data_IF_759881413479
#
_entry.id   IF_759881413479
#
_cell.length_a   1.000
_cell.length_b   1.000
_cell.length_c   1.000
_cell.angle_alpha   90.00
_cell.angle_beta   90.00
_cell.angle_gamma   90.00
#
_symmetry.space_group_name_H-M   'P 1'
#
loop_
_entity.id
_entity.type
_entity.pdbx_description
1 polymer ?
#
# COMPACT_ATOMS: atom_id res chain seq x y z
N UNK A 1 -21.91 30.55 -8.03
CA UNK A 1 -20.71 30.33 -8.01
C UNK A 1 -20.30 28.95 -9.12
N UNK A 2 -19.88 28.99 -10.20
CA UNK A 2 -19.67 28.13 -11.25
C UNK A 2 -19.33 26.74 -10.65
N UNK A 3 -19.81 25.70 -10.95
CA UNK A 3 -19.24 24.38 -10.46
C UNK A 3 -18.38 23.45 -11.36
N UNK A 4 -17.67 24.17 -12.17
CA UNK A 4 -16.86 23.49 -12.96
C UNK A 4 -15.14 23.24 -12.62
N UNK A 5 -15.20 24.18 -11.60
CA UNK A 5 -13.71 23.61 -11.24
C UNK A 5 -13.36 22.78 -9.37
N UNK A 6 -13.72 22.25 -9.67
CA UNK A 6 -13.53 20.94 -8.65
C UNK A 6 -12.51 20.18 -9.32
N UNK A 7 -10.87 20.12 -8.86
CA UNK A 7 -10.39 18.84 -9.30
C UNK A 7 -10.72 17.88 -8.38
N UNK A 8 -10.69 16.43 -9.12
CA UNK A 8 -11.16 15.06 -8.22
C UNK A 8 -9.74 14.54 -7.26
N UNK A 9 -9.18 15.64 -6.66
CA UNK A 9 -8.27 16.12 -5.96
C UNK A 9 -7.99 16.94 -5.09
N UNK A 10 -8.61 16.54 -3.87
CA UNK A 10 -8.44 17.08 -2.79
C UNK A 10 -7.90 18.85 -2.62
N UNK A 11 -9.06 19.63 -2.73
CA UNK A 11 -8.75 21.45 -2.09
C UNK A 11 -7.84 20.88 -0.90
N UNK A 12 -7.00 21.06 -0.31
CA UNK A 12 -6.45 21.66 0.91
C UNK A 12 -6.96 23.08 1.57
N UNK A 13 -7.50 23.09 2.43
CA UNK A 13 -7.70 24.56 3.48
C UNK A 13 -6.92 23.88 4.47
N UNK A 14 -5.68 24.83 4.69
CA UNK A 14 -5.23 24.98 6.46
C UNK A 14 -5.21 25.84 6.69
N UNK A 15 -6.09 25.78 7.74
CA UNK A 15 -6.19 26.68 8.96
C UNK A 15 -5.44 26.33 10.24
N UNK A 16 -4.53 26.25 10.38
CA UNK A 16 -3.60 26.19 12.04
C UNK A 16 -4.29 26.74 13.16
N UNK A 17 -4.54 25.61 13.59
CA UNK A 17 -5.29 26.29 15.21
C UNK A 17 -4.10 25.72 16.15
N UNK A 18 -3.56 26.14 16.52
CA UNK A 18 -2.50 26.27 18.11
C UNK A 18 -3.90 26.08 19.24
N UNK A 19 -3.54 24.54 19.35
CA UNK A 19 -4.25 24.23 20.34
C UNK A 19 -2.74 23.79 21.39
N UNK A 20 -2.60 23.92 22.63
CA UNK A 20 -1.07 23.68 23.49
C UNK A 20 -1.24 22.57 24.26
N UNK A 21 -0.69 21.66 23.00
CA UNK A 21 0.18 20.82 22.81
C UNK A 21 0.22 20.31 21.43
N UNK A 22 2.02 20.41 20.90
CA UNK A 22 1.83 20.42 19.38
C UNK A 22 1.69 19.65 18.38
N UNK A 23 0.17 19.24 18.08
CA UNK A 23 -0.24 18.19 17.44
C UNK A 23 -0.62 19.44 15.96
N UNK A 24 0.06 19.44 15.17
CA UNK A 24 -0.56 20.30 14.20
C UNK A 24 -1.55 19.58 13.24
N UNK A 25 -2.53 19.84 13.44
CA UNK A 25 -3.90 18.52 12.54
C UNK A 25 -3.98 19.73 11.73
N UNK A 26 -3.94 19.01 10.63
CA UNK A 26 -4.31 19.45 8.93
C UNK A 26 -5.96 18.94 8.76
N UNK A 27 -6.87 20.01 8.78
CA UNK A 27 -8.43 19.61 8.24
C UNK A 27 -8.10 19.41 6.68
N UNK A 28 -8.97 18.14 5.95
CA UNK A 28 -8.69 18.08 5.16
C UNK A 28 -10.56 17.53 4.80
N UNK A 29 -11.18 18.01 3.34
CA UNK A 29 -12.11 17.54 3.01
C UNK A 29 -12.01 16.48 1.92
N UNK A 30 -12.99 15.13 2.05
CA UNK A 30 -12.71 14.21 1.44
C UNK A 30 -13.93 13.73 1.24
N UNK A 31 -14.51 12.98 -0.37
CA UNK A 31 -15.77 12.48 -0.19
C UNK A 31 -15.91 11.04 0.49
N UNK A 32 -16.80 11.25 1.28
CA UNK A 32 -17.39 10.07 2.39
C UNK A 32 -17.15 8.19 1.73
N UNK A 33 -16.43 7.72 2.68
CA UNK A 33 -15.94 6.53 2.04
C UNK A 33 -16.78 5.51 2.80
N UNK A 34 -17.45 4.39 3.07
CA UNK A 34 -18.24 3.83 4.55
C UNK A 34 -17.01 2.62 4.20
N UNK A 35 -16.05 2.44 3.48
CA UNK A 35 -15.37 1.04 3.54
C UNK A 35 -14.09 1.16 4.13
N UNK A 36 -13.62 2.73 3.80
CA UNK A 36 -12.43 2.98 4.62
C UNK A 36 -12.79 3.42 6.25
N UNK A 37 -14.02 4.19 6.31
CA UNK A 37 -14.02 4.26 8.00
C UNK A 37 -14.40 2.38 8.78
N UNK A 38 -15.18 1.90 8.45
CA UNK A 38 -14.98 0.67 8.54
C UNK A 38 -13.35 0.05 9.11
N UNK A 39 -12.53 0.21 8.04
CA UNK A 39 -11.64 -0.25 8.03
C UNK A 39 -10.51 0.74 9.37
N UNK A 40 -10.46 2.25 9.27
CA UNK A 40 -10.57 2.74 9.91
C UNK A 40 -11.16 2.50 11.48
N UNK A 41 -12.01 2.00 11.89
CA UNK A 41 -12.43 1.64 12.88
C UNK A 41 -11.97 0.43 13.43
N UNK A 42 -11.60 -0.86 12.55
CA UNK A 42 -10.52 -1.74 13.17
C UNK A 42 -9.00 -1.66 13.43
N UNK A 43 -8.92 -0.23 12.61
CA UNK A 43 -7.09 -0.05 13.10
C UNK A 43 -7.70 1.01 14.51
N UNK A 44 -8.39 1.24 14.76
CA UNK A 44 -8.10 2.07 15.83
C UNK A 44 -8.34 1.18 17.33
N UNK A 45 -8.86 -0.25 17.03
CA UNK A 45 -8.81 -1.57 17.78
C UNK A 45 -7.38 -1.84 18.23
N UNK A 46 -6.25 -1.90 17.01
CA UNK A 46 -5.35 -2.46 17.13
C UNK A 46 -4.18 -2.02 18.79
N UNK A 47 -3.62 -2.40 19.24
CA UNK A 47 -2.66 -2.28 20.49
C UNK A 47 -1.68 -1.21 19.75
N UNK A 48 -1.41 -0.10 20.23
CA UNK A 48 -0.45 1.27 19.69
C UNK A 48 -0.46 1.34 18.94
N UNK A 49 -1.17 1.31 17.60
CA UNK A 49 -1.84 1.38 16.32
C UNK A 49 -1.47 3.14 15.79
N UNK A 50 -1.22 3.89 16.94
CA UNK A 50 -0.71 5.28 16.61
C UNK A 50 0.80 5.38 16.16
N UNK A 51 1.59 3.92 16.34
CA UNK A 51 2.96 4.25 16.22
C UNK A 51 3.28 3.76 14.38
N UNK A 52 2.43 3.23 14.30
CA UNK A 52 2.44 3.01 12.29
C UNK A 52 0.99 3.34 11.79
N UNK A 53 -0.23 3.85 12.23
CA UNK A 53 -1.06 4.37 11.56
C UNK A 53 -2.16 5.31 11.96
N UNK A 54 -2.14 6.63 10.99
CA UNK A 54 -3.18 7.34 11.10
C UNK A 54 -4.14 7.12 10.23
N UNK A 55 -5.21 6.40 11.15
CA UNK A 55 -6.92 6.46 10.37
C UNK A 55 -7.36 7.62 10.77
N UNK A 56 -8.81 7.46 9.88
CA UNK A 56 -9.97 8.64 10.28
C UNK A 56 -10.40 8.39 11.57
N UNK A 57 -10.08 9.05 12.71
CA UNK A 57 -10.30 9.16 13.98
C UNK A 57 -11.73 10.34 14.36
N UNK A 58 -12.22 10.96 13.75
CA UNK A 58 -12.84 12.08 13.96
C UNK A 58 -13.54 13.18 12.42
N UNK A 59 -14.91 12.89 12.20
CA UNK A 59 -15.21 13.55 10.87
C UNK A 59 -16.52 14.30 11.03
N UNK A 60 -17.02 14.76 10.42
CA UNK A 60 -18.18 15.69 10.32
C UNK A 60 -18.60 15.84 9.03
N UNK A 61 -19.79 15.43 8.72
CA UNK A 61 -20.23 15.76 7.50
C UNK A 61 -20.74 17.08 7.00
N UNK A 62 -20.39 17.36 6.04
CA UNK A 62 -20.38 18.67 5.28
C UNK A 62 -21.98 18.66 4.54
N UNK A 63 -22.68 20.07 4.90
CA UNK A 63 -24.10 20.50 4.26
C UNK A 63 -23.62 20.20 3.02
N UNK A 64 -23.58 19.44 2.03
CA UNK A 64 -23.44 19.29 0.79
C UNK A 64 -24.47 18.08 -0.09
N UNK A 65 -25.42 18.52 -1.21
CA UNK A 65 -25.46 17.54 -2.27
C UNK A 65 -25.01 15.84 -2.22
N UNK A 66 -23.60 16.05 -2.39
CA UNK A 66 -22.72 15.11 -2.29
C UNK A 66 -22.38 15.00 -0.88
N UNK A 67 -22.01 13.37 -0.04
CA UNK A 67 -21.77 12.85 1.01
C UNK A 67 -20.30 13.22 1.08
N UNK A 68 -19.98 14.71 1.03
CA UNK A 68 -18.54 14.75 1.75
C UNK A 68 -18.15 15.15 3.66
N UNK A 69 -17.09 14.44 4.00
CA UNK A 69 -16.72 14.51 5.15
C UNK A 69 -15.44 15.76 5.56
N UNK A 70 -15.16 16.36 6.52
CA UNK A 70 -14.37 17.14 6.67
C UNK A 70 -13.66 15.81 8.12
N UNK A 71 -12.14 15.56 7.75
CA UNK A 71 -11.39 14.97 8.77
C UNK A 71 -9.95 15.84 9.21
N UNK A 72 -9.84 14.93 10.37
CA UNK A 72 -8.62 16.18 10.97
C UNK A 72 -7.54 14.58 10.71
N UNK A 73 -6.32 15.16 10.48
CA UNK A 73 -5.31 14.36 10.10
C UNK A 73 -4.40 15.00 10.57
N UNK A 74 -3.12 14.32 11.18
CA UNK A 74 -1.84 14.13 11.64
C UNK A 74 -0.76 15.05 9.99
N UNK A 75 -0.12 16.36 10.61
CA UNK A 75 0.54 16.69 9.33
C UNK A 75 1.95 15.27 9.29
N UNK A 76 2.30 14.76 8.01
CA UNK A 76 2.85 13.90 7.68
C UNK A 76 4.27 14.74 6.23
N UNK A 77 5.29 14.36 6.46
CA UNK A 77 5.84 14.72 5.17
C UNK A 77 6.23 13.41 4.19
N UNK A 78 5.40 13.62 3.27
CA UNK A 78 5.42 12.89 1.97
C UNK A 78 6.72 12.02 2.32
N UNK A 79 6.66 10.46 1.69
CA UNK A 79 7.83 9.52 1.60
C UNK A 79 8.69 9.88 0.82
N UNK A 80 8.65 10.63 -0.29
CA UNK A 80 10.21 10.98 -1.18
C UNK A 80 10.70 12.25 -0.69
N UNK A 81 9.75 13.20 -0.03
CA UNK A 81 10.43 14.44 -0.05
C UNK A 81 11.27 14.04 1.40
N UNK A 82 11.24 13.04 2.28
CA UNK A 82 11.76 12.93 3.59
C UNK A 82 12.91 12.06 3.12
N UNK A 83 13.04 11.65 2.06
CA UNK A 83 14.75 11.16 1.53
C UNK A 83 14.94 11.92 0.88
N UNK A 84 14.39 12.59 0.24
CA UNK A 84 15.31 14.10 -0.54
C UNK A 84 16.35 14.82 0.28
N UNK A 85 15.86 15.07 1.47
CA UNK A 85 16.54 15.88 2.61
C UNK A 85 17.52 15.36 3.45
N UNK A 86 17.40 13.86 3.01
CA UNK A 86 18.45 13.36 3.88
C UNK A 86 20.30 13.35 3.12
N UNK A 87 21.16 13.36 3.59
CA UNK A 87 22.38 13.21 3.01
C UNK A 87 22.87 11.93 2.72
N UNK A 88 23.54 11.28 2.02
CA UNK A 88 23.23 9.89 1.36
C UNK A 88 23.81 8.75 2.59
N UNK A 89 24.39 8.80 3.35
CA UNK A 89 24.71 7.86 4.59
C UNK A 89 23.40 8.10 5.69
N UNK A 90 22.80 9.19 5.72
CA UNK A 90 21.20 9.50 6.48
C UNK A 90 20.84 8.55 5.85
N UNK A 91 20.63 8.85 4.40
CA UNK A 91 19.50 8.23 3.21
C UNK A 91 19.49 6.38 3.81
N UNK A 92 20.89 5.98 3.41
CA UNK A 92 20.85 4.04 3.68
C UNK A 92 20.09 4.00 4.92
N UNK A 93 20.48 4.31 6.39
CA UNK A 93 20.43 3.86 7.48
C UNK A 93 18.87 4.06 7.55
N UNK A 94 17.85 5.15 7.62
CA UNK A 94 16.51 5.78 7.41
C UNK A 94 15.96 4.61 6.36
N UNK A 95 16.27 4.41 5.35
CA UNK A 95 15.63 3.46 4.53
C UNK A 95 15.41 1.97 5.46
N UNK A 96 16.73 1.59 5.98
CA UNK A 96 16.74 0.29 6.56
C UNK A 96 15.90 0.40 8.11
N UNK A 97 15.87 1.27 8.29
CA UNK A 97 15.42 1.76 9.72
C UNK A 97 13.29 2.01 9.40
N UNK A 98 13.22 2.70 8.36
CA UNK A 98 11.49 2.91 7.87
C UNK A 98 11.19 1.54 7.39
N UNK A 99 12.13 1.11 6.49
CA UNK A 99 11.49 -0.74 5.98
C UNK A 99 10.80 -1.28 7.56
N UNK A 100 11.98 -1.23 8.21
CA UNK A 100 11.75 -2.57 9.56
C UNK A 100 10.39 -1.83 9.99
N UNK A 101 10.05 -0.82 10.45
CA UNK A 101 9.18 0.02 10.87
C UNK A 101 8.01 -0.49 10.17
N UNK A 102 7.61 -0.08 9.02
CA UNK A 102 6.62 -0.60 8.02
C UNK A 102 6.33 -2.06 8.04
N UNK A 103 7.66 -3.17 7.59
CA UNK A 103 7.15 -4.25 7.91
C UNK A 103 6.41 -4.77 9.86
N UNK A 104 6.51 -3.92 10.54
CA UNK A 104 6.00 -4.23 11.09
C UNK A 104 4.41 -3.96 12.07
N UNK A 105 4.63 -2.63 10.87
CA UNK A 105 2.77 -2.11 11.18
C UNK A 105 2.13 -3.20 10.04
N UNK A 106 2.72 -3.72 8.77
CA UNK A 106 2.31 -4.65 7.97
C UNK A 106 1.86 -5.85 8.42
N UNK A 107 2.69 -6.75 9.61
CA UNK A 107 2.68 -7.73 10.44
C UNK A 107 0.99 -7.38 11.02
N UNK A 108 0.67 -6.05 11.43
CA UNK A 108 -0.19 -5.79 12.58
C UNK A 108 -1.40 -5.64 11.10
N UNK A 109 -1.27 -5.32 10.34
CA UNK A 109 -2.70 -5.16 9.41
C UNK A 109 -2.76 -6.32 8.89
N UNK A 110 -1.76 -7.03 8.36
CA UNK A 110 -2.16 -8.74 8.03
C UNK A 110 -2.93 -9.63 9.55
N UNK A 111 -2.45 -9.68 10.50
CA UNK A 111 -3.15 -10.28 11.50
C UNK A 111 -4.63 -9.80 11.58
N UNK A 112 -5.15 -8.45 11.49
CA UNK A 112 -6.70 -8.07 11.33
C UNK A 112 -6.64 -8.14 10.36
N UNK A 113 -6.31 -8.99 9.51
CA UNK A 113 -6.86 -9.42 7.75
C UNK A 113 -7.22 -8.12 7.28
N UNK A 114 -6.10 -6.94 7.30
CA UNK A 114 -6.29 -5.58 6.65
C UNK A 114 -5.14 -5.68 5.59
N UNK A 115 -5.53 -5.09 4.34
CA UNK A 115 -4.67 -5.15 2.96
C UNK A 115 -4.74 -3.37 3.10
N UNK A 116 -3.67 -2.75 3.58
CA UNK A 116 -3.30 -1.26 2.56
C UNK A 116 -3.31 -1.17 0.75
N UNK A 117 -3.48 0.00 0.75
CA UNK A 117 -4.05 -0.21 -1.11
C UNK A 117 -3.44 1.00 -1.46
N UNK A 118 -3.05 1.76 -0.76
CA UNK A 118 -2.86 3.10 -0.82
C UNK A 118 -1.23 3.64 -0.78
N UNK A 119 -0.45 3.06 -1.21
CA UNK A 119 1.31 3.03 -0.85
C UNK A 119 1.87 4.59 -0.94
N UNK A 120 1.01 5.44 -2.23
CA UNK A 120 1.37 6.65 -2.16
C UNK A 120 1.25 7.55 -1.06
N UNK A 121 0.68 7.22 -0.17
CA UNK A 121 -0.19 7.54 1.16
C UNK A 121 0.74 6.96 2.07
N UNK A 122 1.66 7.22 2.12
CA UNK A 122 2.60 7.46 3.63
C UNK A 122 3.90 7.76 3.75
N UNK A 123 3.93 8.66 4.81
CA UNK A 123 4.18 9.63 5.25
C UNK A 123 5.18 9.89 6.59
N UNK A 124 5.74 10.73 6.94
CA UNK A 124 6.87 10.76 7.96
C UNK A 124 6.17 11.60 8.91
N UNK A 125 6.22 11.23 10.61
CA UNK A 125 5.63 11.96 11.67
C UNK A 125 6.85 13.20 11.99
N UNK A 126 6.73 13.81 13.11
CA UNK A 126 7.82 14.72 13.56
C UNK A 126 9.20 13.66 14.00
N UNK A 127 8.96 12.61 14.41
CA UNK A 127 10.30 11.46 14.94
C UNK A 127 10.60 10.75 13.67
N UNK A 128 10.34 11.46 12.45
CA UNK A 128 10.76 10.62 11.67
C UNK A 128 10.53 9.17 11.68
N UNK A 129 9.43 8.39 11.98
CA UNK A 129 8.75 7.78 11.57
C UNK A 129 7.63 7.42 10.55
N UNK A 130 7.94 6.50 9.53
CA UNK A 130 7.04 6.42 8.30
C UNK A 130 5.36 5.58 9.40
N UNK A 131 4.24 6.77 8.82
CA UNK A 131 2.65 6.27 9.15
C UNK A 131 1.96 5.57 7.80
N UNK A 132 1.38 4.83 8.04
CA UNK A 132 0.40 4.43 7.09
C UNK A 132 -1.14 5.27 7.16
N UNK A 133 -1.70 5.90 6.17
CA UNK A 133 -2.48 6.52 6.15
C UNK A 133 -3.24 6.98 4.89
N UNK A 134 -4.66 7.00 5.01
CA UNK A 134 -5.34 7.35 3.57
C UNK A 134 -5.94 5.94 3.55
N UNK A 135 -6.54 4.97 3.97
CA UNK A 135 -7.10 4.12 4.01
C UNK A 135 -8.10 3.50 3.11
N UNK A 136 -8.76 4.62 1.93
CA UNK A 136 -9.53 4.49 0.41
C UNK A 136 -8.41 3.50 0.01
N UNK A 137 -9.84 2.63 -0.55
CA UNK A 137 -8.99 1.84 -1.50
C UNK A 137 -9.20 2.43 -2.59
N UNK A 138 -8.02 3.04 -3.27
CA UNK A 138 -7.64 3.16 -4.74
C UNK A 138 -7.69 2.81 -6.27
N UNK A 139 -8.24 2.93 -6.71
CA UNK A 139 -7.76 1.70 -8.31
C UNK A 139 -7.16 2.42 -9.19
N UNK A 140 -6.51 3.73 -8.55
CA UNK A 140 -5.29 3.97 -9.22
C UNK A 140 -4.16 3.17 -8.66
N UNK A 141 -3.79 2.20 -7.68
CA UNK A 141 -2.64 1.96 -6.79
C UNK A 141 -2.12 0.27 -7.54
N UNK A 142 -2.74 -0.27 -8.85
CA UNK A 142 -3.23 -1.47 -8.88
C UNK A 142 -1.28 -2.20 -8.97
N UNK A 143 -0.48 -0.99 -9.30
CA UNK A 143 1.03 -0.94 -9.29
C UNK A 143 1.93 -2.00 -8.50
N UNK A 144 0.97 -1.35 -6.71
CA UNK A 144 1.78 -1.60 -5.52
C UNK A 144 1.22 -3.08 -5.16
N UNK A 145 -0.10 -3.78 -6.03
CA UNK A 145 -0.51 -5.11 -5.58
C UNK A 145 -0.14 -6.00 -6.40
N UNK A 146 0.15 -7.09 -5.99
CA UNK A 146 0.74 -8.14 -6.74
C UNK A 146 -0.58 -8.76 -7.31
N UNK A 147 0.21 -9.77 -8.32
CA UNK A 147 -0.86 -10.33 -9.42
C UNK A 147 -1.87 -10.56 -8.88
N UNK A 148 -2.46 -11.39 -8.24
CA UNK A 148 -3.42 -12.56 -7.36
C UNK A 148 -4.40 -11.07 -7.13
N UNK A 149 -4.38 -9.89 -6.53
CA UNK A 149 -4.90 -8.82 -6.58
C UNK A 149 -5.64 -7.87 -7.96
N UNK A 150 -5.10 -8.12 -8.92
CA UNK A 150 -5.06 -7.96 -9.98
C UNK A 150 -6.03 -8.98 -10.91
N UNK A 151 -6.06 -9.92 -10.38
CA UNK A 151 -7.37 -10.89 -10.53
C UNK A 151 -8.56 -10.86 -10.24
N UNK A 152 -8.34 -10.61 -8.48
CA UNK A 152 -9.43 -10.26 -7.53
C UNK A 152 -10.16 -8.84 -8.18
N UNK A 153 -9.25 -8.04 -8.76
CA UNK A 153 -9.98 -6.47 -9.41
C UNK A 153 -10.32 -6.82 -10.75
N UNK A 154 -9.65 -7.60 -11.44
CA UNK A 154 -10.52 -7.89 -12.79
C UNK A 154 -12.10 -8.17 -12.80
N UNK A 155 -12.15 -9.94 -11.70
CA UNK A 155 -13.37 -10.57 -11.45
C UNK A 155 -14.40 -9.25 -11.02
N UNK A 156 -14.46 -8.49 -9.84
CA UNK A 156 -15.03 -7.49 -9.45
C UNK A 156 -15.46 -6.44 -10.61
N UNK A 157 -14.66 -5.88 -11.25
CA UNK A 157 -14.86 -4.80 -12.28
C UNK A 157 -15.58 -5.13 -13.80
N UNK A 158 -15.54 -6.77 -13.77
CA UNK A 158 -16.18 -7.08 -14.90
C UNK A 158 -17.38 -8.25 -14.98
N UNK A 159 -17.38 -8.28 -13.68
CA UNK A 159 -18.59 -9.09 -13.32
C UNK A 159 -18.48 -10.54 -13.72
N UNK A 160 -17.61 -11.05 -14.36
CA UNK A 160 -17.37 -12.04 -14.68
C UNK A 160 -17.92 -13.28 -13.64
N UNK A 161 -18.12 -14.54 -14.40
CA UNK A 161 -18.58 -15.78 -13.64
C UNK A 161 -17.62 -16.62 -13.27
N UNK A 162 -16.72 -16.49 -14.16
CA UNK A 162 -15.53 -17.36 -14.66
C UNK A 162 -14.38 -17.06 -15.51
N UNK A 163 -12.91 -17.25 -15.22
CA UNK A 163 -11.73 -16.45 -15.71
C UNK A 163 -11.62 -17.32 -17.18
N UNK A 164 -12.14 -16.66 -18.30
CA UNK A 164 -11.57 -17.72 -19.70
C UNK A 164 -9.73 -17.23 -19.96
N UNK A 165 -8.89 -18.33 -20.57
CA UNK A 165 -7.88 -18.07 -21.15
C UNK A 165 -7.07 -16.59 -21.36
N UNK A 166 -7.98 -16.20 -22.06
CA UNK A 166 -8.24 -14.75 -22.57
C UNK A 166 -8.16 -13.68 -21.81
N UNK A 167 -9.08 -13.66 -20.86
CA UNK A 167 -9.12 -12.68 -19.63
C UNK A 167 -7.83 -12.99 -18.42
N UNK A 168 -7.00 -14.45 -18.18
CA UNK A 168 -6.27 -14.06 -17.41
C UNK A 168 -4.72 -14.18 -17.99
N UNK A 169 -4.75 -14.11 -19.59
CA UNK A 169 -4.09 -13.55 -20.84
C UNK A 169 -4.13 -11.54 -20.02
N UNK A 170 -5.57 -11.10 -20.89
CA UNK A 170 -5.64 -9.65 -20.29
C UNK A 170 -4.75 -9.09 -19.58
N UNK A 171 -4.94 -10.02 -18.02
CA UNK A 171 -4.74 -9.25 -16.56
C UNK A 171 -3.23 -9.52 -16.41
N UNK A 172 -2.31 -10.80 -17.12
CA UNK A 172 -1.02 -10.59 -16.66
C UNK A 172 -0.10 -9.39 -17.63
N UNK A 173 -0.76 -9.10 -18.62
CA UNK A 173 0.12 -8.45 -19.75
C UNK A 173 -0.77 -7.06 -18.86
N UNK A 174 -1.29 -7.00 -18.64
CA UNK A 174 -2.07 -5.30 -17.62
C UNK A 174 -0.96 -5.31 -16.22
N UNK A 175 -0.42 -6.17 -15.85
CA UNK A 175 0.41 -6.64 -14.97
C UNK A 175 1.38 -6.15 -15.81
N UNK A 176 2.18 -6.60 -16.51
CA UNK A 176 3.48 -6.79 -16.85
C UNK A 176 3.43 -4.97 -17.49
N UNK A 177 3.09 -4.36 -17.91
CA UNK A 177 3.07 -3.14 -18.22
C UNK A 177 3.19 -2.36 -17.08
N UNK A 178 2.11 -3.09 -15.67
CA UNK A 178 3.08 -1.82 -14.51
C UNK A 178 3.90 -1.97 -13.83
N UNK A 179 5.00 -3.12 -14.06
CA UNK A 179 5.91 -3.39 -13.71
C UNK A 179 7.27 -2.85 -14.13
N UNK A 180 7.78 -2.10 -13.15
CA UNK A 180 8.96 -1.13 -13.55
C UNK A 180 9.97 -1.85 -13.39
N UNK A 181 10.48 -3.22 -12.65
CA UNK A 181 11.83 -3.59 -12.36
C UNK A 181 12.15 -4.41 -13.99
N UNK A 182 12.82 -4.25 -14.96
CA UNK A 182 12.97 -4.63 -16.20
C UNK A 182 13.79 -6.12 -15.50
N UNK A 183 14.83 -5.80 -14.78
CA UNK A 183 16.15 -7.13 -14.73
C UNK A 183 14.78 -8.08 -13.95
N UNK A 184 14.07 -8.15 -13.31
CA UNK A 184 13.26 -9.23 -12.31
C UNK A 184 11.73 -9.29 -12.90
N UNK A 185 11.91 -8.80 -14.39
CA UNK A 185 10.35 -8.53 -15.30
C UNK A 185 9.67 -10.06 -15.08
N UNK A 186 8.89 -10.80 -14.96
CA UNK A 186 8.62 -12.13 -15.25
C UNK A 186 8.08 -11.73 -16.61
N UNK A 187 8.08 -12.99 -17.54
CA UNK A 187 7.52 -13.32 -18.57
C UNK A 187 5.90 -13.32 -18.44
N UNK A 188 5.19 -12.77 -19.31
CA UNK A 188 3.87 -13.32 -19.68
C UNK A 188 3.39 -15.01 -19.38
N UNK A 189 4.25 -15.69 -19.64
CA UNK A 189 4.01 -17.28 -19.92
C UNK A 189 4.47 -17.51 -18.38
N UNK A 190 5.14 -17.04 -17.58
CA UNK A 190 5.42 -17.78 -16.48
C UNK A 190 4.28 -16.85 -15.19
N UNK A 191 3.76 -15.58 -15.64
CA UNK A 191 2.39 -15.02 -14.87
C UNK A 191 1.56 -16.38 -15.46
N UNK A 192 1.09 -16.22 -16.43
CA UNK A 192 -0.13 -17.22 -16.98
C UNK A 192 0.11 -18.50 -16.38
N UNK A 193 1.13 -19.23 -16.14
CA UNK A 193 1.14 -20.44 -15.71
C UNK A 193 0.71 -20.46 -14.49
N UNK A 194 0.94 -19.27 -13.61
CA UNK A 194 0.64 -19.39 -11.63
C UNK A 194 -0.92 -19.96 -12.03
N UNK A 195 -2.21 -19.27 -12.89
CA UNK A 195 -3.52 -19.23 -12.90
C UNK A 195 -4.24 -20.54 -14.45
N UNK A 196 -3.21 -21.47 -14.83
CA UNK A 196 -3.73 -22.15 -15.60
C UNK A 196 -4.98 -23.17 -14.80
N UNK A 197 -4.08 -23.31 -13.62
CA UNK A 197 -5.69 -24.18 -12.90
C UNK A 197 -6.69 -23.56 -12.53
N UNK A 198 -6.96 -22.39 -12.50
CA UNK A 198 -8.44 -21.57 -12.61
C UNK A 198 -9.15 -21.40 -13.61
N UNK A 199 -8.40 -21.19 -15.14
CA UNK A 199 -9.66 -21.20 -16.33
C UNK A 199 -10.60 -21.80 -16.65
N UNK A 200 -11.95 -21.58 -16.03
CA UNK A 200 -12.74 -21.71 -16.58
C UNK A 200 -13.80 -22.46 -14.38
N UNK A 201 -12.77 -21.82 -13.86
CA UNK A 201 -13.76 -22.36 -12.73
C UNK A 201 -14.69 -21.19 -11.77
N UNK A 202 -15.24 -21.60 -10.72
CA UNK A 202 -16.14 -20.77 -10.62
C UNK A 202 -15.48 -19.10 -9.69
N UNK A 203 -16.15 -18.31 -9.82
CA UNK A 203 -15.94 -16.85 -9.60
C UNK A 203 -15.62 -17.04 -7.82
N UNK A 204 -16.01 -17.86 -7.14
CA UNK A 204 -15.96 -18.42 -5.72
C UNK A 204 -14.91 -19.06 -5.52
N UNK A 205 -14.30 -20.07 -6.18
CA UNK A 205 -13.17 -21.14 -6.23
C UNK A 205 -11.87 -19.93 -6.60
N UNK A 206 -12.06 -19.27 -7.85
CA UNK A 206 -10.90 -18.06 -8.15
C UNK A 206 -10.65 -16.89 -6.94
N UNK A 207 -11.74 -16.84 -6.27
CA UNK A 207 -11.58 -15.96 -5.16
C UNK A 207 -11.13 -16.36 -4.01
N UNK A 208 -11.38 -17.45 -3.40
CA UNK A 208 -11.09 -17.79 -2.11
C UNK A 208 -9.28 -18.79 -2.82
N UNK A 209 -9.02 -18.88 -3.55
CA UNK A 209 -8.07 -19.16 -4.10
C UNK A 209 -6.54 -17.80 -4.26
N UNK A 210 -7.32 -16.80 -4.17
CA UNK A 210 -6.53 -15.97 -4.35
C UNK A 210 -6.05 -15.30 -3.26
N UNK A 211 -7.26 -15.13 -2.12
CA UNK A 211 -6.70 -14.86 -0.96
C UNK A 211 -6.42 -15.61 -0.04
N UNK A 212 -6.25 -16.76 0.12
CA UNK A 212 -4.84 -17.44 0.56
C UNK A 212 -3.49 -16.82 0.77
N UNK A 213 -3.21 -15.90 -0.17
CA UNK A 213 -2.21 -14.91 0.00
C UNK A 213 -1.87 -13.44 0.27
N UNK A 214 -3.11 -12.90 0.46
CA UNK A 214 -3.82 -12.26 1.26
C UNK A 214 -2.59 -11.23 2.20
N UNK A 215 -1.86 -12.27 3.13
CA UNK A 215 -1.04 -12.17 4.13
C UNK A 215 0.46 -11.50 3.44
N UNK A 216 0.66 -11.62 2.44
CA UNK A 216 1.77 -11.10 1.69
C UNK A 216 1.48 -9.72 0.88
N UNK A 217 0.43 -9.68 0.65
CA UNK A 217 0.13 -8.26 -0.36
C UNK A 217 0.80 -7.01 0.35
N UNK A 218 0.90 -6.76 2.02
CA UNK A 218 1.31 -5.69 2.45
C UNK A 218 2.97 -5.50 2.44
N UNK A 219 3.63 -6.79 2.96
CA UNK A 219 4.42 -6.81 2.29
C UNK A 219 5.04 -6.86 0.92
N UNK A 220 4.61 -7.10 -0.33
CA UNK A 220 4.84 -6.95 -1.74
C UNK A 220 4.53 -5.34 -2.02
N UNK A 221 3.62 -4.61 -1.48
CA UNK A 221 3.43 -3.39 -1.94
C UNK A 221 4.34 -2.32 -0.73
N UNK A 222 4.71 -2.80 -0.08
CA UNK A 222 6.08 -1.52 0.85
C UNK A 222 7.50 -1.81 0.06
N UNK A 223 7.54 -3.12 -0.55
CA UNK A 223 8.61 -3.77 -0.84
C UNK A 223 8.79 -3.27 -2.21
N UNK A 224 8.07 -3.21 -2.78
CA UNK A 224 7.96 -2.66 -4.07
C UNK A 224 8.09 -0.96 -4.23
N UNK A 225 7.72 0.17 -2.83
CA UNK A 225 7.56 0.96 -2.93
C UNK A 225 8.90 1.33 -2.64
N UNK A 226 10.05 0.65 -1.66
CA UNK A 226 11.33 0.73 -1.49
C UNK A 226 12.07 0.02 -2.65
N UNK A 227 11.67 -1.07 -3.44
CA UNK A 227 12.86 -0.90 -4.83
C UNK A 227 12.65 0.44 -5.56
N UNK A 228 11.59 1.19 -5.75
CA UNK A 228 11.29 2.59 -6.56
C UNK A 228 12.51 3.50 -5.90
N UNK A 229 12.34 3.61 -4.67
CA UNK A 229 13.21 4.30 -3.58
C UNK A 229 15.07 4.03 -4.20
N UNK A 230 15.20 2.66 -4.80
CA UNK A 230 16.66 2.25 -4.52
C UNK A 230 17.21 2.63 -5.60
N UNK A 231 16.27 3.43 -6.70
CA UNK A 231 17.13 3.63 -8.39
C UNK A 231 18.14 4.61 -7.92
N UNK A 232 17.99 5.26 -6.57
CA UNK A 232 19.16 6.40 -6.22
C UNK A 232 19.94 6.24 -5.42
N UNK A 233 19.92 5.09 -4.18
CA UNK A 233 20.79 4.67 -3.87
C UNK A 233 21.22 3.62 -3.20
N UNK A 234 22.77 3.11 -3.33
CA UNK A 234 23.19 1.72 -3.32
C UNK A 234 23.26 0.89 -2.02
N UNK A 235 21.90 -0.06 -1.66
CA UNK A 235 21.79 -1.09 -0.74
C UNK A 235 23.18 -2.26 -0.35
N UNK A 236 23.14 -2.40 0.66
CA UNK A 236 23.50 -4.09 0.51
C UNK A 236 22.75 -4.85 0.18
N UNK A 237 23.27 -5.99 -0.55
CA UNK A 237 22.30 -6.95 -1.64
C UNK A 237 21.52 -7.82 -1.05
N UNK A 238 21.47 -8.23 0.48
CA UNK A 238 20.88 -8.51 1.36
C UNK A 238 19.25 -7.95 1.42
N UNK A 239 19.71 -6.61 1.54
CA UNK A 239 18.50 -6.13 1.55
C UNK A 239 18.05 -6.14 0.53
N UNK A 240 18.45 -5.74 -0.82
CA UNK A 240 17.95 -5.96 -2.19
C UNK A 240 17.09 -7.21 -2.19
N UNK A 241 17.83 -8.16 -1.75
CA UNK A 241 17.35 -9.71 -2.30
C UNK A 241 15.99 -9.97 -1.56
N UNK A 242 15.69 -9.40 -0.21
CA UNK A 242 14.61 -9.21 0.22
C UNK A 242 13.59 -8.82 -0.09
N UNK A 243 13.84 -7.25 -0.53
CA UNK A 243 12.49 -6.82 -1.40
C UNK A 243 12.30 -7.70 -2.60
N UNK A 244 13.07 -7.76 -3.28
CA UNK A 244 12.79 -8.80 -4.97
C UNK A 244 12.34 -10.26 -4.46
N UNK A 245 12.10 -10.87 -2.87
CA UNK A 245 11.94 -12.14 -2.66
C UNK A 245 10.41 -11.95 -2.36
N UNK A 246 10.21 -10.51 -1.43
CA UNK A 246 8.75 -9.94 -1.37
C UNK A 246 8.12 -9.73 -2.81
N UNK A 247 8.67 -9.09 -3.55
CA UNK A 247 7.72 -9.02 -4.53
C UNK A 247 7.61 -10.47 -5.60
N UNK A 248 8.35 -11.15 -5.33
CA UNK A 248 8.03 -12.51 -6.64
C UNK A 248 6.31 -12.48 -6.80
N UNK A 249 7.12 -12.74 -8.22
CA UNK A 249 5.51 -13.22 -9.07
C UNK A 249 4.86 -14.51 -8.62
N UNK A 250 5.69 -15.54 -8.69
CA UNK A 250 5.12 -16.79 -8.16
C UNK A 250 4.60 -16.33 -5.88
N UNK A 251 3.38 -16.12 -5.99
CA UNK A 251 3.03 -16.17 -4.75
C UNK A 251 3.60 -17.16 -3.59
N UNK A 252 3.79 -18.22 -3.91
CA UNK A 252 4.41 -19.61 -3.30
C UNK A 252 5.36 -19.47 -2.96
N UNK A 253 6.35 -18.40 -3.41
CA UNK A 253 8.00 -18.29 -3.29
C UNK A 253 8.19 -16.97 -2.78
N UNK A 254 6.73 -16.13 -2.22
CA UNK A 254 7.18 -14.97 -1.65
C UNK A 254 7.16 -15.07 -0.49
N UNK A 255 8.07 -14.29 0.30
CA UNK A 255 8.63 -14.33 1.64
C UNK A 255 7.38 -13.62 2.55
N UNK A 256 7.24 -14.37 3.71
CA UNK A 256 6.33 -14.11 4.55
C UNK A 256 6.53 -13.89 5.94
N UNK A 257 7.80 -14.32 6.28
CA UNK A 257 8.76 -13.34 7.32
C UNK A 257 9.61 -12.94 7.37
N UNK A 258 9.43 -11.51 6.86
CA UNK A 258 10.58 -10.32 6.60
C UNK A 258 10.89 -9.55 7.43
N UNK A 259 10.29 -9.82 8.92
CA UNK A 259 11.10 -9.71 10.04
C UNK A 259 12.05 -10.40 10.29
N UNK A 260 12.31 -11.70 10.56
CA UNK A 260 12.98 -12.41 10.71
C UNK A 260 14.68 -12.46 10.19
N UNK A 261 13.77 -12.38 8.58
CA UNK A 261 15.14 -12.58 7.45
C UNK A 261 15.54 -10.96 7.58
N UNK A 262 15.53 -10.22 8.28
CA UNK A 262 15.93 -8.95 8.22
C UNK A 262 17.22 -8.89 9.13
N UNK A 263 16.25 -9.51 11.07
CA UNK A 263 17.41 -9.59 11.49
C UNK A 263 18.36 -10.50 11.62
N UNK A 264 18.28 -11.30 10.94
CA UNK A 264 19.53 -12.42 10.21
C UNK A 264 20.69 -11.80 9.59
N UNK A 265 20.15 -11.06 8.38
CA UNK A 265 21.03 -9.68 8.02
C UNK A 265 21.81 -9.07 8.28
N UNK A 266 21.62 -8.55 9.87
CA UNK A 266 22.18 -7.47 10.72
C UNK A 266 23.49 -8.02 10.98
N UNK A 267 23.73 -9.42 10.92
CA UNK A 267 24.64 -9.90 11.35
C UNK A 267 26.41 -9.98 10.82
N UNK A 268 25.65 -9.14 9.18
CA UNK A 268 26.88 -9.49 8.20
C UNK A 268 27.46 -7.85 7.62
N UNK A 269 27.41 -6.92 9.19
CA UNK A 269 27.43 -5.72 8.78
C UNK A 269 28.34 -5.13 9.72
#
# INVERSE_FOLDING_TARGET
>A
MNPKYFPSELAFYTKKRNIGLETSETRVIKRYNEEELKICAKILKIPMYFLFFSPIKKYSFLNAPEKYILVYREDLLPFYDFFEKCTEKERKMRILASYRHLIRGCQLLNHYGIVYENYEKIGFNRQNQPILFDFERNKASLQYLPLEAHVLSFIKNNDVVSLSKSNIEQICDNFLKMYIFNHAKPTLRECMSLFVHLINQPKLVIINEMEKYKNTWNYYGISYLYLELLNQVEMPVFFVDILFECIHVNFNSRLSNVLHRLELGDGDV
#
